data_IF_237536551785
#
_entry.id   IF_237536551785
#
_cell.length_a   1.000
_cell.length_b   1.000
_cell.length_c   1.000
_cell.angle_alpha   90.00
_cell.angle_beta   90.00
_cell.angle_gamma   90.00
#
_symmetry.space_group_name_H-M   'P 1'
#
loop_
_entity.id
_entity.type
_entity.pdbx_description
1 polymer ?
#
# COMPACT_ATOMS: atom_id res chain seq x y z
N UNK A 1 0.36 -0.13 7.08
CA UNK A 1 0.93 -1.92 8.36
C UNK A 1 1.47 -2.88 8.43
N UNK A 2 1.52 -3.42 7.01
CA UNK A 2 1.97 -4.40 6.82
C UNK A 2 0.59 -5.51 6.54
N UNK A 3 1.07 -6.91 6.54
CA UNK A 3 2.67 -7.49 6.50
C UNK A 3 3.40 -7.28 6.14
N UNK A 4 3.08 -7.12 4.31
CA UNK A 4 3.58 -6.39 3.43
C UNK A 4 4.21 -5.56 3.23
N UNK A 5 5.04 -4.60 3.02
CA UNK A 5 5.31 -2.95 2.81
C UNK A 5 5.88 -2.50 1.01
N UNK A 6 6.29 -3.50 0.28
CA UNK A 6 7.02 -3.59 -0.57
C UNK A 6 8.30 -2.54 -0.27
N UNK A 7 8.19 -1.12 -0.59
CA UNK A 7 8.90 0.03 -0.09
C UNK A 7 10.46 0.05 -0.57
N UNK A 8 10.96 -0.32 -1.66
CA UNK A 8 12.31 -0.67 -1.72
C UNK A 8 12.87 -1.45 -1.07
N UNK A 9 12.30 -2.37 0.11
CA UNK A 9 12.74 -2.75 1.84
C UNK A 9 12.88 -3.82 1.33
N UNK A 10 13.90 -4.93 2.42
CA UNK A 10 14.33 -5.82 2.34
C UNK A 10 13.55 -6.65 2.44
N UNK A 11 13.00 -7.91 1.94
CA UNK A 11 12.12 -9.18 1.69
C UNK A 11 10.50 -8.28 1.44
N UNK A 12 10.33 -6.66 0.94
CA UNK A 12 8.80 -5.82 1.33
C UNK A 12 8.69 -5.79 2.69
N UNK A 13 9.61 -6.15 4.26
CA UNK A 13 9.38 -5.74 5.00
C UNK A 13 9.05 -7.24 5.93
N UNK A 14 8.66 -8.64 4.72
CA UNK A 14 8.85 -9.55 5.59
C UNK A 14 9.90 -10.37 5.90
N UNK A 15 10.08 -11.00 7.21
CA UNK A 15 11.71 -11.56 8.22
C UNK A 15 12.23 -12.54 7.33
N UNK A 16 13.13 -12.45 7.21
CA UNK A 16 14.02 -13.42 6.20
C UNK A 16 14.02 -14.94 6.88
N UNK A 17 13.50 -14.78 8.80
CA UNK A 17 13.73 -16.32 8.83
C UNK A 17 12.15 -17.18 8.87
N UNK A 18 11.18 -16.59 8.15
CA UNK A 18 10.38 -17.31 7.98
C UNK A 18 10.60 -18.61 6.58
N UNK A 19 11.48 -17.83 5.37
CA UNK A 19 11.88 -19.13 4.51
C UNK A 19 12.91 -19.88 5.19
N UNK A 20 13.46 -19.65 6.08
CA UNK A 20 13.96 -20.28 7.03
C UNK A 20 13.57 -21.64 7.99
N UNK A 21 12.58 -21.05 8.60
CA UNK A 21 11.22 -21.52 9.63
C UNK A 21 10.50 -22.61 9.08
N UNK A 22 9.79 -22.17 7.48
CA UNK A 22 8.84 -22.64 6.87
C UNK A 22 9.44 -23.23 5.83
N UNK A 23 10.32 -23.17 4.80
CA UNK A 23 10.92 -23.84 3.39
C UNK A 23 9.71 -22.57 2.23
N UNK A 24 8.77 -23.70 2.57
CA UNK A 24 7.67 -23.44 0.79
C UNK A 24 6.41 -22.48 1.55
N UNK A 25 7.15 -21.46 2.25
CA UNK A 25 5.67 -20.54 3.08
C UNK A 25 5.23 -19.87 1.62
N UNK A 26 3.79 -19.74 1.40
CA UNK A 26 3.24 -18.87 0.82
C UNK A 26 3.09 -17.77 1.58
N UNK A 27 4.10 -16.73 1.67
CA UNK A 27 3.75 -15.52 1.29
C UNK A 27 3.21 -14.76 1.19
N UNK A 28 2.54 -14.05 2.41
CA UNK A 28 1.07 -13.21 1.19
C UNK A 28 -0.24 -13.93 0.97
N UNK A 29 -0.60 -14.73 1.85
CA UNK A 29 -1.62 -15.79 1.18
C UNK A 29 -2.17 -16.33 2.45
N UNK A 30 -3.49 -16.46 2.47
CA UNK A 30 -4.14 -17.95 3.63
C UNK A 30 -3.12 -18.99 4.03
N UNK A 31 -2.19 -19.36 3.70
CA UNK A 31 -1.22 -20.14 4.39
C UNK A 31 -1.38 -19.87 6.03
N UNK A 32 -1.39 -21.04 6.21
CA UNK A 32 -1.95 -20.61 8.16
C UNK A 32 -0.53 -21.01 8.57
N UNK A 33 0.55 -21.14 8.13
CA UNK A 33 1.63 -20.52 9.00
C UNK A 33 2.26 -19.60 8.68
N UNK A 34 1.97 -18.54 7.49
CA UNK A 34 2.07 -17.29 7.52
C UNK A 34 1.17 -16.93 7.98
N UNK A 35 -0.01 -16.55 8.12
CA UNK A 35 -1.15 -16.22 8.94
C UNK A 35 -0.62 -16.13 10.65
N UNK A 36 -0.42 -17.52 10.89
CA UNK A 36 0.03 -17.12 12.63
C UNK A 36 1.07 -16.60 12.67
N UNK A 37 2.14 -15.99 11.88
CA UNK A 37 3.09 -15.28 11.87
C UNK A 37 2.70 -13.73 12.38
N UNK A 38 1.99 -13.55 11.29
CA UNK A 38 1.22 -12.05 10.84
C UNK A 38 0.50 -12.10 12.44
N UNK A 39 -0.72 -12.93 12.56
CA UNK A 39 -1.01 -12.37 13.97
C UNK A 39 -0.27 -12.43 15.13
N UNK A 40 0.87 -13.43 15.88
CA UNK A 40 1.74 -12.83 16.22
C UNK A 40 2.58 -11.37 16.24
N UNK A 41 2.64 -11.14 15.13
CA UNK A 41 3.31 -9.58 14.89
C UNK A 41 2.25 -8.60 15.38
N UNK A 42 1.28 -8.85 15.02
CA UNK A 42 -0.18 -7.81 14.90
C UNK A 42 -0.60 -7.30 16.11
N UNK A 43 -0.82 -8.69 17.21
CA UNK A 43 -0.95 -8.90 18.68
C UNK A 43 0.14 -8.08 19.81
N UNK A 44 1.21 -7.79 18.50
CA UNK A 44 2.39 -6.77 19.40
C UNK A 44 2.00 -5.27 18.87
N UNK A 45 2.03 -5.66 17.61
CA UNK A 45 1.93 -3.99 16.93
C UNK A 45 0.70 -2.82 16.96
N UNK A 46 -0.72 -4.12 17.05
CA UNK A 46 -1.85 -3.19 16.93
C UNK A 46 -2.27 -2.44 18.45
N UNK A 47 -2.07 -3.21 19.46
CA UNK A 47 -2.27 -2.78 20.77
C UNK A 47 -1.30 -1.25 20.81
N UNK A 48 -0.17 -1.29 20.56
CA UNK A 48 0.70 -0.02 20.32
C UNK A 48 -0.22 0.96 19.44
N UNK A 49 -0.40 1.01 18.61
CA UNK A 49 -0.97 1.96 17.79
C UNK A 49 -2.80 2.57 18.19
N UNK A 50 -3.38 1.49 19.02
CA UNK A 50 -4.43 1.77 19.32
C UNK A 50 -4.39 3.12 20.13
N UNK A 51 -3.91 3.57 21.31
CA UNK A 51 -4.18 4.45 21.74
C UNK A 51 -3.87 6.15 21.27
N UNK A 52 -2.85 6.00 19.74
CA UNK A 52 -2.90 6.45 18.84
C UNK A 52 -3.96 6.61 17.81
N UNK A 53 -5.02 6.23 17.56
CA UNK A 53 -6.39 6.41 16.73
C UNK A 53 -6.56 7.55 17.01
N UNK A 54 -6.91 8.76 16.11
CA UNK A 54 -8.06 9.54 16.10
C UNK A 54 -9.26 9.67 17.13
N UNK A 55 -9.94 8.30 17.29
CA UNK A 55 -11.01 8.40 17.98
C UNK A 55 -10.58 8.15 19.67
N UNK A 56 -9.35 7.72 19.80
CA UNK A 56 -8.63 7.67 21.02
C UNK A 56 -7.86 9.03 21.60
N UNK A 57 -8.16 10.53 21.00
CA UNK A 57 -7.03 11.12 20.54
C UNK A 57 -5.73 11.24 19.85
N UNK A 58 -5.32 10.64 19.14
CA UNK A 58 -4.01 10.50 18.70
C UNK A 58 -4.19 10.79 17.13
N UNK A 59 -3.11 10.89 16.36
CA UNK A 59 -3.33 11.07 14.98
C UNK A 59 -3.61 10.30 13.76
N UNK A 60 -3.65 9.09 14.39
CA UNK A 60 -4.05 7.93 13.15
C UNK A 60 -5.03 8.17 12.81
N UNK A 61 -5.57 8.50 11.71
CA UNK A 61 -7.07 8.47 10.99
C UNK A 61 -7.46 7.59 10.11
N UNK A 62 -6.53 6.45 9.80
CA UNK A 62 -6.86 5.66 8.64
C UNK A 62 -5.80 4.73 8.83
N UNK A 63 -5.99 3.19 8.87
CA UNK A 63 -5.03 2.23 8.35
C UNK A 63 -4.69 1.17 7.08
N UNK A 64 -3.75 1.09 6.51
CA UNK A 64 -3.78 0.30 4.94
C UNK A 64 -3.48 -1.07 5.42
N UNK A 65 -4.63 -1.48 4.98
CA UNK A 65 -4.09 -3.37 4.82
C UNK A 65 -3.48 -3.77 3.77
N UNK A 66 -2.53 -4.36 4.21
CA UNK A 66 -1.71 -4.92 3.12
C UNK A 66 -0.78 -3.86 2.04
N UNK A 67 -0.47 -3.81 0.61
CA UNK A 67 0.30 -3.29 0.24
C UNK A 67 0.19 -3.63 -1.28
N UNK A 68 -0.92 -2.83 -2.33
CA UNK A 68 -0.61 -3.69 -3.51
C UNK A 68 -1.19 -4.76 -3.83
N UNK A 69 -2.42 -5.67 -3.12
CA UNK A 69 -2.40 -6.72 -3.21
C UNK A 69 -2.71 -7.32 -4.63
N UNK A 70 -3.63 -6.38 -5.22
CA UNK A 70 -3.37 -6.63 -6.72
C UNK A 70 -2.72 -7.02 -7.59
N UNK A 71 -1.34 -6.51 -7.38
CA UNK A 71 -0.14 -6.99 -7.96
C UNK A 71 0.41 -8.23 -7.80
N UNK A 72 -0.11 -8.94 -6.85
CA UNK A 72 0.30 -10.21 -6.14
C UNK A 72 -0.57 -11.23 -6.92
N UNK A 73 0.23 -12.56 -7.50
CA UNK A 73 -0.59 -13.63 -8.36
C UNK A 73 -1.30 -14.28 -7.74
N UNK A 74 -1.55 -14.64 -6.34
CA UNK A 74 -2.72 -15.22 -5.16
C UNK A 74 -3.85 -15.13 -5.37
N UNK A 75 -4.02 -13.25 -5.50
CA UNK A 75 -5.75 -13.58 -5.57
C UNK A 75 -6.14 -13.61 -4.49
N UNK A 76 -5.67 -13.76 -3.07
CA UNK A 76 -6.13 -14.36 -2.02
C UNK A 76 -7.41 -13.47 -1.03
N UNK A 77 -8.62 -13.51 -1.39
CA UNK A 77 -9.64 -12.84 -0.42
C UNK A 77 -10.20 -13.49 0.91
N UNK A 78 -9.56 -14.42 1.07
CA UNK A 78 -9.57 -15.22 2.16
C UNK A 78 -8.26 -14.36 3.11
N UNK A 79 -6.76 -14.18 3.27
CA UNK A 79 -5.72 -13.88 3.56
C UNK A 79 -6.66 -11.79 3.48
N UNK A 80 -6.89 -11.20 3.01
CA UNK A 80 -7.03 -9.89 3.19
C UNK A 80 -8.43 -9.67 4.24
N UNK A 81 -9.15 -10.72 3.87
CA UNK A 81 -10.13 -10.54 5.42
C UNK A 81 -9.72 -11.08 6.58
N UNK A 82 -9.12 -12.37 6.54
CA UNK A 82 -8.24 -12.23 7.77
C UNK A 82 -7.64 -11.43 8.50
N UNK A 83 -6.79 -10.56 7.60
CA UNK A 83 -6.06 -9.43 8.49
C UNK A 83 -7.15 -8.08 8.72
N UNK A 84 -7.92 -7.79 7.78
CA UNK A 84 -8.75 -6.93 8.15
C UNK A 84 -9.85 -7.34 9.43
N UNK A 85 -10.20 -8.58 10.01
CA UNK A 85 -10.62 -9.18 11.18
C UNK A 85 -9.66 -8.59 12.33
N UNK A 86 -8.03 -9.30 12.21
CA UNK A 86 -7.47 -9.08 13.42
C UNK A 86 -7.72 -7.37 13.35
N UNK A 87 -7.38 -6.59 12.39
CA UNK A 87 -7.14 -5.58 12.77
C UNK A 87 -8.55 -4.73 13.05
N UNK A 88 -9.75 -5.11 13.08
CA UNK A 88 -10.98 -4.63 13.98
C UNK A 88 -10.91 -5.26 15.46
N UNK A 89 -10.27 -6.32 15.56
CA UNK A 89 -10.49 -7.20 16.64
C UNK A 89 -9.73 -6.26 17.80
N UNK A 90 -8.05 -5.76 17.46
CA UNK A 90 -7.37 -5.06 18.24
C UNK A 90 -7.97 -3.26 18.16
N UNK A 91 -8.16 -2.81 16.90
CA UNK A 91 -8.12 -1.31 16.71
C UNK A 91 -9.78 -1.21 17.00
N UNK A 92 -10.87 -2.09 17.21
CA UNK A 92 -12.21 -1.75 17.53
C UNK A 92 -12.68 -1.28 15.74
N UNK A 93 -14.13 -2.26 15.88
CA UNK A 93 -15.15 -1.77 14.45
C UNK A 93 -14.77 -0.71 13.87
N UNK A 94 -14.94 0.21 14.28
CA UNK A 94 -14.63 1.33 13.69
C UNK A 94 -13.68 2.17 13.30
N UNK A 95 -12.35 1.55 13.44
CA UNK A 95 -11.37 1.80 12.42
C UNK A 95 -11.40 1.92 10.97
N UNK A 96 -11.05 3.37 10.57
CA UNK A 96 -11.05 3.39 9.27
C UNK A 96 -10.33 2.60 8.54
N UNK A 97 -10.42 1.38 7.44
CA UNK A 97 -9.12 0.79 6.92
C UNK A 97 -9.41 1.19 5.10
N UNK A 98 -8.39 0.81 4.89
CA UNK A 98 -8.39 1.36 3.34
C UNK A 98 -7.22 0.23 2.66
N UNK A 99 -6.97 -0.46 1.24
CA UNK A 99 -6.06 -0.77 0.70
C UNK A 99 -5.88 0.54 -0.43
N UNK A 100 -4.53 0.29 -0.83
CA UNK A 100 -3.70 1.15 -2.16
C UNK A 100 -3.48 0.02 -3.07
N UNK A 101 -3.77 0.09 -4.39
CA UNK A 101 -3.76 -0.56 -5.77
C UNK A 101 -3.35 0.46 -6.86
N UNK A 102 -2.68 0.35 -7.81
CA UNK A 102 -2.50 0.27 -9.09
C UNK A 102 -4.21 0.59 -9.95
N UNK A 103 -4.14 1.73 -10.37
CA UNK A 103 -5.70 2.74 -10.72
C UNK A 103 -6.10 1.81 -12.16
N UNK A 104 -6.13 0.45 -12.57
CA UNK A 104 -6.55 -0.35 -13.02
C UNK A 104 -7.53 -1.95 -12.86
N UNK A 105 -8.46 -2.03 -13.61
CA UNK A 105 -9.33 -3.32 -13.42
C UNK A 105 -8.44 -4.58 -12.40
N UNK A 106 -6.89 -5.10 -13.35
CA UNK A 106 -6.31 -6.26 -13.45
C UNK A 106 -5.64 -5.76 -11.80
N UNK A 107 -5.72 -4.69 -11.47
CA UNK A 107 -4.81 -4.64 -9.85
C UNK A 107 -6.22 -4.54 -8.68
N UNK A 108 -7.54 -3.89 -9.09
CA UNK A 108 -8.11 -3.00 -8.33
C UNK A 108 -9.16 -4.85 -7.97
N UNK A 109 -9.43 -5.47 -8.77
CA UNK A 109 -10.36 -6.90 -9.19
C UNK A 109 -10.02 -7.70 -8.00
N UNK A 110 -8.27 -7.69 -7.35
CA UNK A 110 -7.87 -8.33 -6.44
C UNK A 110 -7.54 -7.93 -5.61
N UNK A 111 -7.00 -6.45 -5.34
CA UNK A 111 -6.11 -5.67 -4.16
C UNK A 111 -7.53 -4.72 -3.38
N UNK A 112 -8.78 -5.05 -3.94
CA UNK A 112 -10.25 -4.54 -3.26
C UNK A 112 -10.74 -5.63 -2.28
N UNK A 113 -11.17 -5.14 -0.91
CA UNK A 113 -11.76 -6.02 0.16
C UNK A 113 -13.46 -5.14 0.47
N UNK A 114 -14.47 -5.93 0.39
CA UNK A 114 -15.83 -5.52 0.84
C UNK A 114 -15.74 -4.91 1.99
N UNK A 115 -15.94 -3.72 2.13
CA UNK A 115 -16.06 -2.95 3.99
C UNK A 115 -14.55 -2.34 4.16
N UNK A 116 -14.02 -2.20 3.06
CA UNK A 116 -12.40 -1.46 3.33
C UNK A 116 -12.03 -0.86 2.38
N UNK A 117 -12.10 0.74 2.60
CA UNK A 117 -12.03 1.81 1.01
C UNK A 117 -10.89 1.51 0.43
N UNK A 118 -11.53 1.44 -0.99
CA UNK A 118 -10.16 1.22 -1.78
C UNK A 118 -9.65 2.75 -2.61
N UNK A 119 -8.43 2.57 -2.60
CA UNK A 119 -8.11 3.67 -2.92
C UNK A 119 -7.18 3.43 -4.30
N UNK A 120 -6.36 4.44 -4.62
CA UNK A 120 -5.67 3.87 -5.93
C UNK A 120 -3.94 4.46 -5.65
N UNK A 121 -2.98 4.25 -6.69
CA UNK A 121 -1.87 5.28 -6.48
C UNK A 121 -1.59 5.34 -8.25
N UNK A 122 -0.78 6.64 -8.56
CA UNK A 122 -0.29 7.10 -9.62
C UNK A 122 0.46 7.99 -9.63
N UNK A 123 1.49 8.12 -10.93
CA UNK A 123 2.40 9.21 -10.31
C UNK A 123 1.87 10.23 -11.63
N UNK A 124 2.38 11.31 -11.54
CA UNK A 124 2.57 12.38 -12.63
C UNK A 124 2.07 12.13 -14.12
N UNK A 125 0.78 12.72 -14.55
CA UNK A 125 -0.08 12.37 -15.97
C UNK A 125 -1.04 13.28 -16.77
N UNK A 126 -1.46 12.80 -17.45
CA UNK A 126 -2.55 14.26 -18.29
C UNK A 126 -3.51 13.94 -17.26
N UNK A 127 -4.62 15.27 -17.40
CA UNK A 127 -5.70 15.18 -16.87
C UNK A 127 -6.41 14.44 -17.01
N UNK A 128 -6.60 13.91 -17.60
CA UNK A 128 -7.51 12.94 -18.55
C UNK A 128 -7.17 11.33 -18.25
N UNK A 129 -6.11 11.14 -17.90
CA UNK A 129 -5.78 9.79 -17.21
C UNK A 129 -6.45 10.13 -16.21
N UNK A 130 -5.59 11.42 -14.85
CA UNK A 130 -6.36 11.33 -13.58
C UNK A 130 -8.03 11.01 -13.64
N UNK A 131 -9.05 11.72 -14.53
CA UNK A 131 -9.71 11.54 -14.47
C UNK A 131 -10.51 10.18 -14.44
N UNK A 132 -9.70 9.30 -15.74
CA UNK A 132 -9.87 7.78 -15.75
C UNK A 132 -9.33 6.72 -14.05
N UNK A 133 -8.12 7.60 -14.12
CA UNK A 133 -8.10 7.10 -12.43
C UNK A 133 -8.78 7.13 -11.41
N UNK A 134 -9.21 8.12 -11.26
CA UNK A 134 -10.15 8.69 -10.65
C UNK A 134 -11.58 7.91 -10.82
N UNK A 135 -12.19 7.83 -12.29
CA UNK A 135 -13.48 6.74 -12.16
C UNK A 135 -13.18 5.44 -12.30
N UNK A 136 -12.34 5.02 -11.82
CA UNK A 136 -11.72 3.16 -11.85
C UNK A 136 -11.70 3.12 -9.95
N UNK A 137 -11.13 4.23 -9.16
CA UNK A 137 -11.66 4.37 -7.87
C UNK A 137 -13.14 4.41 -8.04
N UNK A 138 -13.93 5.43 -8.61
CA UNK A 138 -15.44 5.07 -8.18
C UNK A 138 -15.95 4.00 -9.11
N UNK A 139 -15.01 3.22 -9.62
CA UNK A 139 -16.00 1.59 -9.97
C UNK A 139 -16.04 1.12 -8.61
N UNK A 140 -15.18 0.74 -7.77
CA UNK A 140 -15.08 0.05 -6.61
C UNK A 140 -15.16 0.57 -5.06
N UNK A 141 -15.42 2.22 -5.15
CA UNK A 141 -16.10 2.88 -3.92
C UNK A 141 -17.29 4.55 -5.11
N UNK A 142 -18.61 4.03 -5.30
CA UNK A 142 -19.26 4.94 -5.67
C UNK A 142 -19.27 6.74 -4.92
N UNK A 143 -19.03 6.21 -3.58
CA UNK A 143 -18.67 7.51 -2.56
C UNK A 143 -17.67 7.38 -1.84
N UNK A 144 -17.29 8.51 -0.77
CA UNK A 144 -16.19 8.52 -0.03
C UNK A 144 -15.10 9.84 -0.99
N UNK A 145 -14.08 10.03 -0.16
CA UNK A 145 -12.84 10.95 -0.94
C UNK A 145 -12.52 9.80 -2.26
N UNK A 146 -12.21 11.26 -2.97
CA UNK A 146 -10.89 10.94 -4.40
C UNK A 146 -9.74 10.60 -3.76
N UNK A 147 -8.51 9.41 -2.96
CA UNK A 147 -7.49 9.39 -2.89
C UNK A 147 -6.55 8.56 -3.46
N UNK A 148 -5.46 9.57 -4.04
CA UNK A 148 -3.79 9.13 -4.31
C UNK A 148 -2.98 8.94 -3.34
N UNK A 149 -3.12 7.56 -2.68
CA UNK A 149 -2.71 7.66 -1.90
C UNK A 149 -1.19 7.39 -1.91
N UNK A 150 -0.47 6.89 -3.55
CA UNK A 150 0.91 7.28 -3.46
C UNK A 150 0.81 8.10 -4.91
N UNK A 151 1.04 9.12 -4.54
CA UNK A 151 1.69 10.05 -5.58
C UNK A 151 3.17 9.98 -6.06
N UNK A 152 3.63 9.36 -7.06
CA UNK A 152 5.40 9.48 -7.69
C UNK A 152 5.56 10.74 -7.56
N UNK A 153 6.42 11.85 -7.14
CA UNK A 153 7.46 12.40 -7.62
C UNK A 153 8.27 12.40 -8.70
N UNK A 154 8.93 10.97 -8.36
CA UNK A 154 10.26 10.24 -8.33
C UNK A 154 10.17 9.30 -8.79
N UNK A 155 11.21 8.24 -8.72
CA UNK A 155 11.13 6.78 -8.62
C UNK A 155 12.51 5.95 -8.16
N UNK A 156 12.23 4.96 -7.64
CA UNK A 156 13.64 4.11 -7.34
C UNK A 156 14.50 3.69 -8.45
N UNK A 157 15.77 3.31 -8.13
CA UNK A 157 16.63 2.86 -9.22
C UNK A 157 17.73 1.95 -8.73
N UNK A 158 17.75 1.51 -9.75
CA UNK A 158 18.55 0.11 -9.77
C UNK A 158 19.87 -0.19 -9.90
N UNK A 159 20.94 -0.70 -9.06
CA UNK A 159 21.99 -0.78 -9.25
C UNK A 159 22.36 -1.22 -10.33
N UNK A 160 23.73 -0.88 -11.43
CA UNK A 160 23.93 -0.57 -12.79
C UNK A 160 22.90 0.13 -13.56
N UNK A 161 21.71 0.48 -13.06
CA UNK A 161 21.11 1.42 -14.15
C UNK A 161 21.96 3.14 -14.57
N UNK A 162 21.58 2.70 -15.97
CA UNK A 162 22.45 4.09 -16.78
C UNK A 162 21.78 5.39 -16.61
N UNK A 163 20.43 5.08 -16.38
CA UNK A 163 19.14 6.38 -16.77
C UNK A 163 17.80 6.03 -16.27
N UNK A 164 17.41 7.19 -15.59
CA UNK A 164 15.78 6.88 -15.21
C UNK A 164 15.19 8.34 -15.36
N UNK A 165 13.98 8.50 -16.26
CA UNK A 165 13.06 8.98 -16.52
C UNK A 165 12.42 9.61 -15.64
N UNK A 166 12.76 10.25 -14.65
CA UNK A 166 11.87 11.35 -13.69
C UNK A 166 11.23 12.29 -14.58
N UNK A 167 9.82 12.15 -13.39
CA UNK A 167 9.22 13.53 -13.89
C UNK A 167 9.58 14.85 -13.88
N UNK A 168 8.96 15.58 -14.62
CA UNK A 168 9.18 17.55 -14.42
C UNK A 168 8.19 17.84 -13.31
N UNK A 169 9.15 19.17 -12.78
CA UNK A 169 8.59 19.73 -11.27
C UNK A 169 7.07 20.27 -11.59
N UNK A 170 6.95 20.38 -13.48
CA UNK A 170 6.03 20.73 -13.84
C UNK A 170 4.65 19.79 -14.63
N UNK A 171 4.66 18.45 -14.34
CA UNK A 171 4.24 17.49 -14.66
C UNK A 171 3.67 16.92 -13.13
N UNK A 172 4.61 17.26 -12.36
CA UNK A 172 4.08 16.97 -10.99
C UNK A 172 3.28 17.92 -9.98
N UNK A 173 3.51 19.58 -10.06
CA UNK A 173 2.26 20.62 -9.83
C UNK A 173 1.46 20.34 -10.40
N UNK A 174 1.92 20.26 -12.13
CA UNK A 174 0.16 20.22 -12.88
C UNK A 174 -1.41 19.02 -12.11
N UNK A 175 0.01 17.84 -11.84
CA UNK A 175 -1.40 17.00 -11.81
C UNK A 175 -1.31 17.30 -10.44
N UNK A 176 -0.85 17.59 -10.08
CA UNK A 176 -1.40 17.40 -7.92
C UNK A 176 -2.22 18.44 -7.91
N UNK A 177 -1.94 19.88 -8.28
CA UNK A 177 -2.74 20.83 -8.19
C UNK A 177 -4.39 20.06 -8.91
N UNK A 178 -4.17 19.69 -10.16
CA UNK A 178 -5.82 19.13 -10.90
C UNK A 178 -6.20 18.15 -9.67
N UNK A 179 -5.56 16.84 -9.23
CA UNK A 179 -5.64 16.55 -8.32
C UNK A 179 -6.61 17.12 -6.69
N UNK A 180 -5.94 18.53 -6.17
CA UNK A 180 -6.34 19.32 -5.47
C UNK A 180 -7.64 19.76 -6.02
N UNK A 181 -7.65 19.91 -7.19
CA UNK A 181 -9.06 20.87 -8.00
C UNK A 181 -10.16 19.86 -7.40
N UNK A 182 -10.03 18.63 -8.01
CA UNK A 182 -10.75 17.57 -7.85
C UNK A 182 -11.39 17.26 -6.56
N UNK A 183 -10.62 17.81 -5.50
CA UNK A 183 -11.51 17.44 -4.01
C UNK A 183 -10.38 16.13 -3.65
N UNK A 184 -9.14 15.91 -4.10
CA UNK A 184 -9.10 14.24 -3.48
C UNK A 184 -8.07 14.73 -2.91
N UNK A 185 -7.62 13.80 -1.94
CA UNK A 185 -6.57 13.38 -0.67
C UNK A 185 -5.46 12.90 -1.58
N UNK A 186 -3.96 13.17 -1.27
CA UNK A 186 -3.18 13.31 -2.08
C UNK A 186 -2.11 12.84 -0.97
N UNK A 187 -1.23 11.80 -1.29
CA UNK A 187 -0.23 11.45 -0.53
C UNK A 187 1.17 11.25 -1.00
N UNK A 188 2.45 12.19 -0.76
CA UNK A 188 3.67 12.36 -1.58
C UNK A 188 4.26 11.10 -1.52
N UNK A 189 4.54 10.27 -2.22
CA UNK A 189 5.30 8.91 -2.16
C UNK A 189 6.32 9.39 -3.08
N UNK A 190 8.23 9.99 -3.09
CA UNK A 190 8.29 10.19 -1.49
C UNK A 190 8.10 11.90 -1.31
N UNK A 191 7.98 12.26 -0.21
CA UNK A 191 8.18 13.14 0.47
C UNK A 191 9.53 13.57 0.31
N UNK A 192 10.34 12.50 1.26
CA UNK A 192 11.80 12.36 1.60
C UNK A 192 11.50 10.85 1.54
N UNK A 193 12.98 10.02 0.82
CA UNK A 193 12.97 9.21 0.86
C UNK A 193 14.29 8.67 1.92
N UNK A 194 15.13 9.33 2.03
CA UNK A 194 16.11 8.90 2.98
C UNK A 194 17.31 7.71 2.47
N UNK A 195 17.72 6.69 2.89
CA UNK A 195 19.08 5.97 2.86
C UNK A 195 18.56 4.96 3.53
N UNK A 196 18.59 3.73 2.37
CA UNK A 196 18.86 2.24 2.92
C UNK A 196 20.31 2.01 3.51
N UNK A 197 20.51 2.38 4.94
CA UNK A 197 21.45 1.88 5.10
C UNK A 197 21.45 0.28 5.37
N UNK A 198 22.73 0.10 5.98
CA UNK A 198 23.53 -1.08 5.85
C UNK A 198 22.78 -2.40 4.93
N UNK A 199 22.25 -3.37 5.23
CA UNK A 199 21.37 -4.16 4.18
C UNK A 199 20.27 -4.25 4.37
N UNK A 200 19.26 -2.90 4.09
CA UNK A 200 18.28 -3.13 4.31
C UNK A 200 17.31 -2.49 2.95
N UNK A 201 17.96 -2.12 1.69
CA UNK A 201 17.81 -2.32 0.85
C UNK A 201 16.95 -3.52 -0.04
N UNK A 202 15.85 -3.08 -0.95
CA UNK A 202 15.31 -4.55 -1.50
C UNK A 202 15.80 -4.57 -3.06
N UNK A 203 15.56 -5.77 -3.62
CA UNK A 203 15.79 -5.58 -5.17
C UNK A 203 14.79 -6.00 -6.34
N UNK A 204 14.61 -5.49 -7.33
CA UNK A 204 13.63 -6.04 -8.15
C UNK A 204 14.13 -7.23 -9.52
N UNK A 205 13.62 -8.03 -9.69
CA UNK A 205 13.83 -9.41 -10.29
C UNK A 205 14.08 -9.09 -11.80
N UNK A 206 14.54 -7.96 -11.88
CA UNK A 206 15.10 -8.01 -13.35
C UNK A 206 16.18 -6.91 -13.35
N UNK A 207 17.08 -6.78 -12.65
CA UNK A 207 18.00 -5.70 -12.80
C UNK A 207 18.79 -5.55 -13.95
N UNK A 208 19.61 -4.77 -14.59
CA UNK A 208 20.58 -4.71 -15.80
C UNK A 208 21.87 -4.89 -15.44
#
# INVERSE_FOLDING_TARGET
IGPYICAEWENGGLPWWLIHKYGNIHQRTSDKRFLKEVELWFNVLLPILNPYLLKNGGPILMVQLENEYGSHYACDQIYLKRLSEIVRYHLGPDVIQYTTDGSAESYLKCGTLAGVYPTIDFGPTTRQNVQAYFAMQRHYTPHGPLVNSEFYPGWLVIWGQKSEKLPSITEIIDTADYMYQLGASINFYMFHGGTNFGYWNGAEITAP
#
